data_IF_165591370163
#
_entry.id   IF_165591370163
#
_cell.length_a   1.000
_cell.length_b   1.000
_cell.length_c   1.000
_cell.angle_alpha   90.00
_cell.angle_beta   90.00
_cell.angle_gamma   90.00
#
_symmetry.space_group_name_H-M   'P 1'
#
loop_
_entity.id
_entity.type
_entity.pdbx_description
1 polymer ?
#
# COMPACT_ATOMS: atom_id res chain seq x y z
N UNK A 1 -3.60 26.11 7.09
CA UNK A 1 -4.56 26.05 5.71
C UNK A 1 -4.46 27.54 5.20
N UNK A 2 -4.19 27.63 3.26
CA UNK A 2 -3.77 28.23 2.56
C UNK A 2 -4.72 29.31 2.59
N UNK A 3 -4.76 30.72 2.22
CA UNK A 3 -5.51 31.63 2.32
C UNK A 3 -6.44 31.74 1.25
N UNK A 4 -5.65 31.30 -0.26
CA UNK A 4 -6.42 31.51 -1.15
C UNK A 4 -7.16 30.03 -1.48
N UNK A 5 -6.84 28.98 -0.92
CA UNK A 5 -7.54 27.70 -0.45
C UNK A 5 -9.04 28.08 0.25
N UNK A 6 -8.76 28.86 0.85
CA UNK A 6 -9.84 29.21 1.63
C UNK A 6 -10.84 30.84 1.15
N UNK A 7 -10.51 31.15 0.07
CA UNK A 7 -11.24 32.26 -1.00
C UNK A 7 -12.19 30.93 -1.81
N UNK A 8 -11.67 30.17 -1.91
CA UNK A 8 -11.89 29.24 -2.95
C UNK A 8 -13.40 28.30 -2.56
N UNK A 9 -12.89 27.84 -1.30
CA UNK A 9 -13.94 27.22 -0.45
C UNK A 9 -15.28 28.23 -0.31
N UNK A 10 -14.73 29.62 -0.01
CA UNK A 10 -15.67 30.62 0.47
C UNK A 10 -16.38 31.09 -0.65
N UNK A 11 -16.13 30.90 -2.41
CA UNK A 11 -16.39 31.50 -3.26
C UNK A 11 -17.53 29.94 -3.73
N UNK A 12 -17.21 29.08 -3.63
CA UNK A 12 -18.12 27.70 -3.57
C UNK A 12 -19.68 27.96 -2.93
N UNK A 13 -19.44 27.86 -1.54
CA UNK A 13 -19.82 28.20 -0.71
C UNK A 13 -21.16 29.08 -1.33
N UNK A 14 -20.83 30.22 -0.97
CA UNK A 14 -21.84 31.23 -2.01
C UNK A 14 -22.58 31.19 -2.99
N UNK A 15 -21.95 29.98 -4.21
CA UNK A 15 -22.59 29.87 -5.11
C UNK A 15 -23.70 28.59 -5.21
N UNK A 16 -23.37 28.10 -3.60
CA UNK A 16 -24.25 26.67 -3.99
C UNK A 16 -25.40 27.47 -2.86
N UNK A 17 -25.02 28.30 -2.20
CA UNK A 17 -26.25 29.12 -1.26
C UNK A 17 -27.27 29.94 -2.63
N UNK A 18 -26.57 30.65 -3.34
CA UNK A 18 -27.49 31.22 -4.57
C UNK A 18 -28.14 30.11 -5.42
N UNK A 19 -27.74 28.90 -5.46
CA UNK A 19 -28.67 28.07 -6.17
C UNK A 19 -29.43 27.51 -5.65
N UNK A 20 -29.36 27.21 -4.09
CA UNK A 20 -30.91 26.65 -2.90
C UNK A 20 -31.47 27.79 -3.43
N UNK A 21 -31.11 28.81 -3.41
CA UNK A 21 -32.19 29.97 -2.55
C UNK A 21 -32.80 30.19 -4.26
N UNK A 22 -32.30 30.15 -5.43
CA UNK A 22 -32.66 29.86 -6.41
C UNK A 22 -34.02 29.36 -6.75
N UNK A 23 -33.58 27.67 -5.91
CA UNK A 23 -34.34 26.72 -6.42
C UNK A 23 -35.31 26.95 -5.41
N UNK A 24 -35.14 27.15 -4.33
CA UNK A 24 -36.61 28.03 -2.71
C UNK A 24 -37.39 28.72 -3.71
N UNK A 25 -36.98 29.80 -4.59
CA UNK A 25 -37.79 31.04 -5.49
C UNK A 25 -38.53 29.91 -6.83
N UNK A 26 -37.93 29.37 -7.79
CA UNK A 26 -39.01 28.45 -8.53
C UNK A 26 -39.80 27.69 -7.94
N UNK A 27 -39.25 27.21 -6.93
CA UNK A 27 -40.22 26.37 -6.58
C UNK A 27 -41.35 26.64 -5.37
N UNK A 28 -41.16 27.86 -4.97
CA UNK A 28 -42.26 28.16 -3.78
C UNK A 28 -42.19 27.47 -2.83
N UNK A 29 -41.04 27.43 -2.41
CA UNK A 29 -40.17 26.51 -0.90
C UNK A 29 -40.26 27.92 -0.15
N UNK A 30 -41.07 27.85 1.08
CA UNK A 30 -40.61 28.37 2.17
C UNK A 30 -39.50 28.10 3.31
N UNK A 31 -39.28 26.71 2.87
CA UNK A 31 -38.21 26.11 4.14
C UNK A 31 -37.50 25.25 2.96
N UNK A 32 -36.00 24.69 3.21
CA UNK A 32 -35.40 24.04 2.73
C UNK A 32 -35.17 22.90 2.97
N UNK A 33 -35.76 22.43 2.21
CA UNK A 33 -35.67 20.19 2.42
C UNK A 33 -34.90 19.94 1.60
N UNK A 34 -33.87 19.27 1.98
CA UNK A 34 -32.69 18.50 1.11
C UNK A 34 -32.82 17.74 0.23
N UNK A 35 -33.85 16.77 0.84
CA UNK A 35 -34.37 15.49 0.35
C UNK A 35 -35.47 15.92 -0.81
N UNK A 36 -35.76 17.27 -1.12
CA UNK A 36 -36.50 17.70 -2.57
C UNK A 36 -35.80 18.16 -3.27
N UNK A 37 -34.92 18.57 -3.43
CA UNK A 37 -33.51 18.65 -4.02
C UNK A 37 -32.28 18.03 -4.53
N UNK A 38 -32.47 17.42 -5.66
CA UNK A 38 -32.29 16.24 -6.25
C UNK A 38 -31.05 16.13 -6.76
N UNK A 39 -30.09 17.50 -6.90
CA UNK A 39 -28.81 18.32 -7.49
C UNK A 39 -28.76 18.03 -5.86
N UNK A 40 -28.57 18.18 -4.62
CA UNK A 40 -27.87 18.67 -3.33
C UNK A 40 -27.89 16.95 -2.98
N UNK A 41 -28.98 16.03 -2.95
CA UNK A 41 -29.28 15.00 -2.55
C UNK A 41 -28.58 13.90 -3.71
N UNK A 42 -28.06 14.16 -5.21
CA UNK A 42 -27.09 13.51 -5.74
C UNK A 42 -25.53 13.68 -5.30
N UNK A 43 -25.16 14.69 -4.65
CA UNK A 43 -24.08 15.76 -4.27
C UNK A 43 -23.27 14.85 -3.26
N UNK A 44 -24.53 14.95 -2.31
CA UNK A 44 -24.42 14.32 -1.11
C UNK A 44 -24.25 12.69 -1.11
N UNK A 45 -24.93 11.90 -2.20
CA UNK A 45 -24.79 11.02 -2.10
C UNK A 45 -23.31 10.34 -2.56
N UNK A 46 -22.78 11.18 -3.94
CA UNK A 46 -21.07 10.73 -4.70
C UNK A 46 -20.17 10.90 -3.77
N UNK A 47 -20.72 12.01 -2.18
CA UNK A 47 -19.97 12.34 -1.29
C UNK A 47 -19.41 11.41 -0.48
N UNK A 48 -20.54 10.77 0.07
CA UNK A 48 -20.85 9.37 0.79
C UNK A 48 -20.40 8.16 -0.02
N UNK A 49 -20.22 7.80 -0.79
CA UNK A 49 -19.40 6.69 -1.95
C UNK A 49 -18.25 7.22 -1.91
N UNK A 50 -17.75 8.01 -2.28
CA UNK A 50 -16.13 8.45 -1.97
C UNK A 50 -15.61 8.17 -0.93
N UNK A 51 -16.34 9.05 0.50
CA UNK A 51 -15.82 8.28 1.37
C UNK A 51 -15.42 7.15 2.13
N UNK A 52 -16.75 6.61 2.10
CA UNK A 52 -16.62 4.39 1.74
C UNK A 52 -16.06 4.08 1.12
N UNK A 53 -15.67 4.41 0.23
CA UNK A 53 -14.82 3.78 -0.74
C UNK A 53 -13.21 4.50 -0.24
N UNK A 54 -12.51 5.24 0.00
CA UNK A 54 -11.63 5.87 0.23
C UNK A 54 -11.24 4.98 1.93
N UNK A 55 -12.31 4.88 3.10
CA UNK A 55 -12.21 3.86 4.32
C UNK A 55 -12.03 2.13 3.40
N UNK A 56 -12.83 1.58 2.56
CA UNK A 56 -12.29 0.90 2.28
C UNK A 56 -10.93 0.48 1.39
N UNK A 57 -10.96 1.28 0.75
CA UNK A 57 -9.22 0.95 0.46
C UNK A 57 -8.23 1.72 1.37
N UNK A 58 -8.38 2.51 2.52
CA UNK A 58 -7.46 1.93 4.18
C UNK A 58 -7.65 0.59 4.55
N UNK A 59 -8.62 0.50 4.95
CA UNK A 59 -8.57 -1.03 5.40
C UNK A 59 -8.16 -2.06 4.38
N UNK A 60 -8.73 -2.30 3.60
CA UNK A 60 -8.06 -3.14 2.64
C UNK A 60 -5.84 -3.00 2.44
N UNK A 61 -5.83 -1.64 2.80
CA UNK A 61 -4.11 -1.03 2.46
C UNK A 61 -3.57 -1.92 4.00
N UNK A 62 -4.58 -1.72 5.23
CA UNK A 62 -4.06 -1.92 6.50
C UNK A 62 -4.07 -3.75 6.30
N UNK A 63 -4.80 -4.39 5.95
CA UNK A 63 -5.08 -5.67 5.75
C UNK A 63 -3.84 -6.24 5.07
N UNK A 64 -3.49 -5.78 3.65
CA UNK A 64 -1.97 -6.09 3.05
C UNK A 64 -0.55 -5.99 4.15
N UNK A 65 -1.33 -4.92 4.87
CA UNK A 65 0.46 -4.64 5.53
C UNK A 65 0.28 -5.80 6.54
N UNK A 66 -0.35 -6.42 7.56
CA UNK A 66 -0.52 -7.02 8.50
C UNK A 66 -0.26 -8.29 7.68
N UNK A 67 -0.55 -8.59 6.48
CA UNK A 67 -0.37 -9.43 5.82
C UNK A 67 1.28 -10.03 5.75
N UNK A 68 1.92 -8.80 5.18
CA UNK A 68 2.96 -8.67 4.99
C UNK A 68 4.13 -8.91 6.00
N UNK A 69 3.59 -8.11 7.35
CA UNK A 69 3.86 -8.10 8.47
C UNK A 69 4.15 -9.71 9.53
N UNK A 70 3.29 -10.15 9.02
CA UNK A 70 2.94 -11.64 9.32
C UNK A 70 3.81 -12.40 8.90
N UNK A 71 4.19 -12.05 7.53
CA UNK A 71 5.02 -12.98 7.19
C UNK A 71 6.40 -13.45 7.39
N UNK A 72 6.96 -14.11 8.34
CA UNK A 72 7.86 -14.43 9.07
C UNK A 72 9.50 -14.49 8.05
N UNK A 73 9.83 -13.36 7.20
CA UNK A 73 11.17 -13.30 7.03
C UNK A 73 12.21 -13.82 8.04
N UNK A 74 13.27 -14.74 7.19
CA UNK A 74 14.56 -15.38 7.89
C UNK A 74 15.42 -14.54 7.31
N UNK A 75 16.20 -13.53 7.74
CA UNK A 75 17.30 -13.36 7.51
C UNK A 75 18.91 -13.55 8.02
N UNK A 76 20.11 -13.35 7.16
CA UNK A 76 20.76 -14.19 7.40
C UNK A 76 21.93 -13.15 7.37
N UNK A 77 22.58 -12.61 8.01
CA UNK A 77 24.14 -12.28 8.12
C UNK A 77 24.63 -12.59 8.11
N UNK A 78 25.56 -12.22 7.10
CA UNK A 78 27.52 -12.75 6.35
C UNK A 78 28.30 -11.94 6.53
N UNK A 79 28.73 -12.29 7.26
CA UNK A 79 30.74 -10.89 6.99
C UNK A 79 31.12 -10.10 5.52
N UNK A 80 31.04 -9.43 5.71
CA UNK A 80 31.89 -8.98 4.30
C UNK A 80 32.71 -9.87 3.16
N UNK A 81 33.81 -10.98 4.08
CA UNK A 81 33.89 -11.29 3.09
C UNK A 81 33.10 -13.00 2.40
N UNK A 82 32.36 -13.47 3.52
CA UNK A 82 31.23 -14.55 2.84
C UNK A 82 30.79 -13.87 2.13
N UNK A 83 29.99 -12.82 1.79
CA UNK A 83 28.71 -11.94 0.91
C UNK A 83 29.51 -11.45 -0.16
N UNK A 84 30.95 -10.94 -0.20
CA UNK A 84 31.54 -11.42 -1.22
C UNK A 84 31.87 -12.21 -2.24
N UNK A 85 32.15 -13.25 -1.57
CA UNK A 85 31.93 -14.22 -2.30
C UNK A 85 31.00 -15.23 -2.86
N UNK A 86 29.66 -15.24 -2.30
CA UNK A 86 28.52 -15.61 -2.92
C UNK A 86 28.16 -14.83 -3.98
N UNK A 87 28.82 -13.46 -4.20
CA UNK A 87 27.75 -12.14 -4.94
C UNK A 87 28.75 -12.57 -6.14
N UNK A 88 30.52 -13.14 -5.83
CA UNK A 88 30.94 -13.63 -7.39
C UNK A 88 30.45 -15.07 -7.83
N UNK A 89 30.29 -15.57 -7.04
CA UNK A 89 29.57 -17.29 -7.66
C UNK A 89 28.19 -16.75 -8.12
N UNK A 90 27.21 -16.37 -8.01
CA UNK A 90 25.74 -15.73 -8.40
C UNK A 90 26.16 -14.97 -9.83
N UNK A 91 27.18 -13.90 -9.39
CA UNK A 91 27.79 -13.64 -10.96
C UNK A 91 27.87 -14.59 -12.19
N UNK A 92 28.73 -15.16 -11.76
CA UNK A 92 29.41 -16.43 -12.64
C UNK A 92 28.46 -17.73 -12.79
N UNK A 93 27.34 -17.69 -12.42
CA UNK A 93 26.42 -18.83 -12.43
C UNK A 93 24.91 -18.27 -13.03
N UNK A 94 25.00 -17.01 -13.00
CA UNK A 94 23.36 -16.61 -13.30
C UNK A 94 22.03 -16.40 -12.12
N UNK A 95 22.76 -16.79 -10.82
CA UNK A 95 21.58 -17.24 -9.61
C UNK A 95 21.18 -15.95 -9.29
N UNK A 96 20.43 -15.98 -8.64
CA UNK A 96 20.60 -14.72 -6.91
C UNK A 96 21.23 -15.35 -5.68
N UNK A 97 21.85 -14.02 -5.36
CA UNK A 97 22.61 -14.50 -3.68
C UNK A 97 21.99 -15.18 -3.16
N UNK A 98 20.70 -15.81 -2.83
CA UNK A 98 19.63 -16.62 -2.23
C UNK A 98 19.50 -17.80 -2.58
N UNK A 99 19.44 -18.20 -3.85
CA UNK A 99 19.56 -19.39 -4.68
C UNK A 99 21.10 -20.42 -4.23
N UNK A 100 22.17 -19.03 -4.34
CA UNK A 100 23.56 -19.91 -4.22
C UNK A 100 22.96 -20.31 -2.34
N UNK A 101 22.94 -19.20 -1.43
CA UNK A 101 22.43 -19.84 -0.24
C UNK A 101 21.67 -21.00 -0.08
N UNK A 102 20.89 -21.40 -0.93
CA UNK A 102 19.46 -22.25 -0.63
C UNK A 102 20.59 -22.80 -0.63
N UNK A 103 21.00 -23.31 -2.05
CA UNK A 103 21.78 -24.55 -2.45
C UNK A 103 22.81 -25.10 -1.51
N UNK A 104 23.66 -23.93 -1.10
CA UNK A 104 24.42 -24.48 0.33
C UNK A 104 24.09 -25.21 1.36
N UNK A 105 22.90 -24.54 1.72
CA UNK A 105 21.96 -24.92 2.81
C UNK A 105 21.29 -26.34 3.25
N UNK A 106 20.80 -26.66 1.72
CA UNK A 106 20.70 -28.30 0.82
C UNK A 106 21.42 -28.94 1.46
N UNK A 107 22.70 -28.68 0.70
CA UNK A 107 23.58 -29.57 0.74
C UNK A 107 24.92 -29.57 2.09
N UNK A 108 24.39 -29.14 2.93
CA UNK A 108 24.88 -29.19 4.88
C UNK A 108 25.35 -30.50 5.20
N UNK A 109 26.44 -30.95 5.85
CA UNK A 109 26.05 -32.15 6.32
C UNK A 109 26.60 -31.98 7.50
N UNK A 110 26.44 -32.43 8.95
CA UNK A 110 26.84 -32.44 9.91
C UNK A 110 27.46 -33.41 10.62
N UNK A 111 28.87 -33.58 11.01
CA UNK A 111 29.40 -34.54 11.63
C UNK A 111 28.95 -35.22 12.54
N UNK A 112 29.39 -36.22 13.05
CA UNK A 112 29.18 -36.65 14.14
C UNK A 112 29.76 -35.98 15.66
N UNK A 113 30.61 -34.95 15.34
CA UNK A 113 30.99 -33.78 16.44
C UNK A 113 30.34 -32.53 16.51
N UNK A 114 29.44 -32.35 15.80
CA UNK A 114 28.90 -31.22 15.33
C UNK A 114 29.39 -30.24 14.45
N UNK A 115 30.59 -30.59 13.44
CA UNK A 115 31.33 -29.91 12.39
C UNK A 115 30.02 -29.50 11.09
N UNK A 116 29.76 -28.55 11.09
CA UNK A 116 29.27 -28.26 9.28
C UNK A 116 29.63 -27.79 8.22
N UNK A 117 29.57 -28.75 7.41
CA UNK A 117 30.67 -28.77 6.23
C UNK A 117 29.58 -28.98 4.94
N UNK A 118 30.01 -28.19 3.78
CA UNK A 118 29.70 -28.18 2.22
C UNK A 118 30.40 -29.56 1.68
N UNK A 119 30.15 -30.56 0.99
CA UNK A 119 30.66 -30.79 -0.17
C UNK A 119 31.11 -30.04 -1.22
N UNK A 120 32.28 -29.98 -1.37
CA UNK A 120 32.22 -29.75 -3.19
C UNK A 120 31.39 -29.72 -4.06
N UNK A 121 30.55 -29.18 -4.94
CA UNK A 121 29.38 -28.62 -6.08
C UNK A 121 29.76 -27.40 -6.76
N UNK A 122 29.18 -27.50 -7.80
CA UNK A 122 28.71 -26.43 -9.11
C UNK A 122 27.19 -26.12 -8.57
N UNK A 123 26.74 -24.89 -8.07
CA UNK A 123 25.58 -24.18 -8.16
C UNK A 123 25.23 -24.32 -9.27
N UNK A 124 23.87 -24.50 -9.50
CA UNK A 124 23.00 -24.48 -11.00
C UNK A 124 21.83 -24.05 -11.02
N UNK A 125 21.34 -23.83 -11.81
CA UNK A 125 19.33 -23.58 -12.21
C UNK A 125 18.79 -24.91 -11.39
#
# INVERSE_FOLDING_TARGET
>A
MDRERLAVIWLAKHAEWQRVRDLMAIAGWSVYEPERDAQGSGWAREREERLAGALAAQAAFGERQGEEADELRAEVRLSAASSRLVRVVAGRTGLRPSEVLAQLAERIVVGEDGTVSVPPFTPSL
#
